data_IF_217155210051
#
_entry.id   IF_217155210051
#
_cell.length_a   1.000
_cell.length_b   1.000
_cell.length_c   1.000
_cell.angle_alpha   90.00
_cell.angle_beta   90.00
_cell.angle_gamma   90.00
#
_symmetry.space_group_name_H-M   'P 1'
#
loop_
_entity.id
_entity.type
_entity.pdbx_description
1 polymer ?
#
# COMPACT_ATOMS: atom_id res chain seq x y z
N UNK A 1 0.32 -7.84 16.58
CA UNK A 1 -1.20 -7.93 16.47
C UNK A 1 -1.72 -8.68 15.60
N UNK A 2 -1.18 -9.08 14.55
CA UNK A 2 -2.10 -10.13 13.33
C UNK A 2 -2.42 -11.47 13.97
N UNK A 3 -1.50 -12.24 14.96
CA UNK A 3 -2.02 -13.51 15.55
C UNK A 3 -3.18 -13.36 16.70
N UNK A 4 -2.63 -12.31 17.24
CA UNK A 4 -4.34 -12.48 18.31
C UNK A 4 -5.42 -11.77 17.63
N UNK A 5 -5.27 -11.09 16.14
CA UNK A 5 -6.74 -10.67 15.34
C UNK A 5 -7.33 -12.09 15.18
N UNK A 6 -6.09 -12.65 14.44
CA UNK A 6 -6.75 -14.35 13.88
C UNK A 6 -7.27 -15.37 15.16
N UNK A 7 -7.06 -14.91 16.56
CA UNK A 7 -7.54 -15.18 17.42
C UNK A 7 -8.59 -14.80 17.78
N UNK A 8 -9.03 -13.65 17.65
CA UNK A 8 -10.60 -12.79 18.60
C UNK A 8 -11.17 -12.39 17.53
N UNK A 9 -10.48 -11.94 16.36
CA UNK A 9 -11.45 -11.27 15.09
C UNK A 9 -12.50 -12.23 14.24
N UNK A 10 -13.51 -11.37 13.66
CA UNK A 10 -14.34 -11.90 12.32
C UNK A 10 -13.29 -11.53 11.38
N UNK A 11 -12.60 -9.97 11.54
CA UNK A 11 -11.86 -10.22 10.39
C UNK A 11 -10.66 -8.96 10.69
N UNK A 12 -9.64 -9.00 9.87
CA UNK A 12 -8.53 -8.41 9.98
C UNK A 12 -8.15 -7.26 8.91
N UNK A 13 -7.90 -6.35 9.09
CA UNK A 13 -7.73 -4.84 7.39
C UNK A 13 -6.50 -4.69 7.25
N UNK A 14 -5.75 -5.26 6.85
CA UNK A 14 -4.23 -4.92 6.15
C UNK A 14 -4.08 -4.24 5.54
N UNK A 15 -2.95 -2.83 6.29
CA UNK A 15 -3.35 -1.55 5.38
C UNK A 15 -1.63 -1.40 5.29
N UNK A 16 -1.13 -0.29 4.30
CA UNK A 16 0.05 0.10 3.67
C UNK A 16 1.31 -1.11 3.48
N UNK A 17 0.78 -1.86 3.30
CA UNK A 17 1.92 -3.27 2.84
C UNK A 17 2.08 -3.63 1.18
N UNK A 18 3.17 -4.25 0.39
CA UNK A 18 2.92 -4.42 -0.88
C UNK A 18 2.34 -5.62 -1.14
N UNK A 19 2.07 -5.94 -2.26
CA UNK A 19 1.69 -7.70 -2.52
C UNK A 19 2.67 -8.33 -2.36
N UNK A 20 3.58 -8.43 -2.37
CA UNK A 20 4.84 -9.34 -1.74
C UNK A 20 4.82 -9.59 -0.59
N UNK A 21 4.18 -8.65 0.56
CA UNK A 21 4.74 -9.40 2.00
C UNK A 21 2.94 -9.26 2.65
N UNK A 22 1.88 -9.65 1.98
CA UNK A 22 0.32 -10.01 2.13
C UNK A 22 0.46 -11.66 2.54
N UNK A 23 1.60 -12.51 2.09
CA UNK A 23 1.54 -13.85 2.03
C UNK A 23 1.81 -13.80 3.69
N UNK A 24 2.73 -13.34 4.19
CA UNK A 24 3.56 -13.25 5.45
C UNK A 24 2.65 -12.95 6.01
N UNK A 25 1.90 -11.60 5.98
CA UNK A 25 0.94 -11.27 6.97
C UNK A 25 -0.42 -11.93 7.43
N UNK A 26 -0.86 -12.75 6.43
CA UNK A 26 -2.00 -14.06 6.47
C UNK A 26 -1.54 -14.73 6.79
N UNK A 27 -0.47 -15.39 6.96
CA UNK A 27 0.12 -16.36 7.71
C UNK A 27 0.29 -15.92 9.24
N UNK A 28 0.74 -15.15 9.72
CA UNK A 28 0.97 -14.33 11.02
C UNK A 28 -0.89 -14.46 11.70
N UNK A 29 -2.00 -14.36 10.52
CA UNK A 29 -2.87 -14.33 11.03
C UNK A 29 -3.43 -15.38 11.23
N UNK A 30 -3.49 -15.90 10.12
CA UNK A 30 -3.55 -17.55 10.18
C UNK A 30 -3.01 -17.97 11.72
N UNK A 31 -2.12 -18.04 11.48
CA UNK A 31 -1.87 -18.83 12.95
C UNK A 31 -2.29 -18.69 14.23
N UNK A 32 -3.48 -17.66 14.80
CA UNK A 32 -4.15 -17.27 15.46
C UNK A 32 -5.61 -17.99 15.77
N UNK A 33 -5.65 -18.26 14.33
CA UNK A 33 -7.07 -18.30 13.83
C UNK A 33 -7.78 -17.76 12.51
N UNK A 34 -9.34 -18.15 12.40
CA UNK A 34 -9.50 -18.12 11.08
C UNK A 34 -10.63 -16.80 10.31
N UNK A 35 -9.87 -15.44 10.94
CA UNK A 35 -10.31 -14.11 10.46
C UNK A 35 -10.15 -13.61 9.22
N UNK A 36 -11.61 -13.35 8.81
CA UNK A 36 -11.38 -12.98 7.37
C UNK A 36 -10.28 -11.68 7.13
N UNK A 37 -9.45 -11.75 6.18
CA UNK A 37 -8.19 -11.11 5.91
C UNK A 37 -8.91 -10.38 4.88
N UNK A 38 -8.84 -8.87 4.89
CA UNK A 38 -9.21 -7.61 4.33
C UNK A 38 -8.14 -7.01 3.78
N UNK A 39 -7.43 -6.89 2.69
CA UNK A 39 -6.66 -5.77 2.22
C UNK A 39 -6.92 -4.56 1.69
N UNK A 40 -6.38 -3.44 2.44
CA UNK A 40 -6.65 -2.07 1.47
C UNK A 40 -5.52 -1.63 0.48
N UNK A 41 -5.68 -1.98 -1.50
CA UNK A 41 -5.05 -1.51 -2.14
C UNK A 41 -5.29 -0.45 -2.75
N UNK A 42 -3.81 0.15 -2.24
CA UNK A 42 -4.27 1.73 -3.05
C UNK A 42 -3.17 1.94 -4.10
N UNK A 43 -4.70 2.14 -5.07
CA UNK A 43 -4.14 2.55 -6.94
C UNK A 43 -5.03 3.22 -7.18
N UNK A 44 -4.59 3.87 -7.99
CA UNK A 44 -5.38 4.98 -8.92
C UNK A 44 -4.60 4.82 -10.35
N UNK A 45 -5.63 5.00 -10.96
CA UNK A 45 -5.62 4.75 -12.50
C UNK A 45 -4.93 6.54 -12.73
N UNK A 46 -3.28 6.42 -13.06
CA UNK A 46 -2.65 7.32 -13.48
C UNK A 46 -1.63 7.56 -14.44
N UNK A 47 -1.11 8.54 -15.33
CA UNK A 47 0.15 8.50 -15.17
C UNK A 47 0.93 8.66 -13.97
N UNK A 48 1.93 7.50 -13.60
CA UNK A 48 2.97 7.68 -12.65
C UNK A 48 3.69 8.92 -13.06
N UNK A 49 4.37 9.30 -13.84
CA UNK A 49 5.47 10.38 -14.37
C UNK A 49 4.39 11.63 -14.71
N UNK A 50 3.07 12.16 -14.19
CA UNK A 50 3.75 12.98 -13.06
C UNK A 50 3.18 13.54 -11.47
N UNK A 51 2.54 12.38 -11.42
CA UNK A 51 1.70 12.18 -9.74
C UNK A 51 1.97 11.36 -9.07
N UNK A 52 3.36 10.64 -9.12
CA UNK A 52 4.40 9.84 -8.45
C UNK A 52 4.41 10.58 -6.67
N UNK A 53 4.73 11.76 -6.77
CA UNK A 53 5.24 13.05 -5.71
C UNK A 53 3.65 13.06 -4.82
N UNK A 54 2.60 12.71 -5.28
CA UNK A 54 1.40 12.90 -4.54
C UNK A 54 1.53 11.56 -3.63
N UNK A 55 1.37 10.54 -4.25
CA UNK A 55 1.81 9.16 -3.45
C UNK A 55 2.85 9.03 -2.73
N UNK A 56 4.17 9.69 -2.74
CA UNK A 56 5.54 10.00 -2.10
C UNK A 56 4.89 10.74 -0.85
N UNK A 57 3.94 11.51 -1.23
CA UNK A 57 3.77 12.88 0.43
C UNK A 57 2.55 11.89 1.08
N UNK A 58 1.92 10.73 0.76
CA UNK A 58 0.77 9.89 1.18
C UNK A 58 2.05 9.02 2.17
N UNK A 59 3.00 8.24 1.68
CA UNK A 59 3.37 7.04 2.42
C UNK A 59 4.74 7.76 3.66
N UNK A 60 5.01 8.81 3.11
CA UNK A 60 5.77 9.56 3.85
C UNK A 60 4.89 9.73 5.23
N UNK A 61 4.14 10.00 5.40
CA UNK A 61 3.04 10.27 6.45
C UNK A 61 2.84 8.94 7.35
N UNK A 62 2.99 7.72 6.58
CA UNK A 62 3.03 6.70 7.20
C UNK A 62 4.85 5.90 8.16
N UNK A 63 5.27 6.12 6.65
CA UNK A 63 7.12 5.83 7.32
C UNK A 63 7.66 6.38 8.37
N UNK A 64 7.24 7.47 8.88
CA UNK A 64 7.35 8.24 9.96
C UNK A 64 6.72 7.43 11.43
N UNK A 65 5.98 6.41 11.39
CA UNK A 65 5.15 5.76 12.52
C UNK A 65 5.43 4.75 12.88
N UNK A 66 6.07 4.37 14.22
CA UNK A 66 6.72 3.43 14.13
C UNK A 66 6.64 2.05 13.47
N UNK A 67 4.66 1.67 14.22
CA UNK A 67 3.90 0.59 13.57
C UNK A 67 4.35 0.37 12.24
N UNK A 68 4.21 1.16 11.60
CA UNK A 68 4.26 1.21 9.86
C UNK A 68 5.89 0.47 9.65
N UNK A 69 6.83 1.57 10.07
CA UNK A 69 8.33 1.53 10.04
C UNK A 69 8.27 0.30 9.67
N UNK A 70 8.34 -0.62 11.05
CA UNK A 70 8.54 -2.01 10.91
C UNK A 70 8.09 -3.06 10.57
N UNK A 71 6.63 -2.65 9.94
CA UNK A 71 6.55 -3.35 8.79
C UNK A 71 6.85 -2.75 7.30
N UNK A 72 7.08 -1.83 7.22
CA UNK A 72 7.66 -1.91 5.95
C UNK A 72 9.04 -2.38 6.05
N UNK A 73 10.10 -2.37 7.03
CA UNK A 73 11.16 -3.15 7.05
C UNK A 73 11.27 -4.37 7.00
N UNK A 74 9.97 -4.97 7.30
CA UNK A 74 10.06 -6.40 7.17
C UNK A 74 9.69 -6.80 5.44
N UNK A 75 8.54 -5.89 5.26
CA UNK A 75 8.80 -5.99 3.71
C UNK A 75 9.44 -5.61 2.67
N UNK A 76 10.91 -5.42 3.32
CA UNK A 76 12.01 -5.10 2.57
C UNK A 76 12.53 -4.07 2.17
N UNK A 77 11.90 -2.62 2.60
CA UNK A 77 12.07 -1.65 2.80
C UNK A 77 12.87 -0.85 3.62
N UNK A 78 13.94 -1.88 4.27
CA UNK A 78 14.76 -1.18 5.77
C UNK A 78 15.40 0.27 5.32
N UNK A 79 15.97 0.14 3.82
CA UNK A 79 17.25 1.14 3.64
C UNK A 79 16.35 2.84 3.11
N UNK A 80 15.27 2.90 2.89
CA UNK A 80 14.58 3.50 2.44
C UNK A 80 13.83 4.17 3.59
N UNK A 81 13.15 3.03 5.34
CA UNK A 81 12.80 3.58 5.76
C UNK A 81 13.72 4.28 6.64
N UNK A 82 14.97 3.20 6.62
CA UNK A 82 16.58 4.94 7.89
C UNK A 82 16.54 5.99 7.11
N UNK A 83 16.06 5.95 5.86
CA UNK A 83 16.96 7.57 5.07
C UNK A 83 15.70 8.63 5.41
N UNK A 84 13.98 8.36 4.68
CA UNK A 84 13.15 8.79 5.30
C UNK A 84 13.21 9.19 6.86
N UNK A 85 13.62 8.45 7.84
CA UNK A 85 13.64 8.82 9.25
C UNK A 85 14.86 9.59 9.70
N UNK A 86 15.84 9.80 8.82
CA UNK A 86 16.88 10.51 9.00
C UNK A 86 16.67 11.54 8.89
N UNK A 87 16.15 12.09 7.58
CA UNK A 87 16.04 13.56 6.77
C UNK A 87 14.59 13.90 7.64
N UNK A 88 14.18 13.71 7.95
CA UNK A 88 13.15 13.97 8.90
C UNK A 88 13.34 14.45 10.09
N UNK A 89 14.35 13.72 11.14
CA UNK A 89 15.01 13.88 11.95
C UNK A 89 15.67 15.29 11.85
N UNK A 90 16.17 15.40 11.10
CA UNK A 90 17.04 16.52 10.54
C UNK A 90 15.78 17.57 9.87
N UNK A 91 15.10 17.80 10.20
CA UNK A 91 14.28 18.60 9.42
C UNK A 91 13.94 18.88 8.57
N UNK A 92 14.32 18.24 7.31
CA UNK A 92 14.57 18.28 6.00
C UNK A 92 13.57 17.22 5.46
N UNK A 93 12.24 18.02 5.43
CA UNK A 93 11.09 17.18 4.69
C UNK A 93 11.15 17.07 3.46
N UNK A 94 12.11 18.07 2.12
CA UNK A 94 12.09 17.69 0.78
C UNK A 94 13.12 16.79 1.08
N UNK A 95 14.87 15.77 1.34
CA UNK A 95 14.76 15.33 1.78
C UNK A 95 14.36 13.92 1.92
N UNK A 96 13.03 13.91 2.59
CA UNK A 96 12.75 12.86 3.58
C UNK A 96 11.62 12.24 2.38
N UNK A 97 10.98 13.35 1.77
CA UNK A 97 10.42 12.85 1.09
C UNK A 97 11.19 12.39 -0.87
N UNK A 98 12.34 12.97 -0.78
CA UNK A 98 13.17 12.35 -1.94
C UNK A 98 13.88 10.87 -1.80
N UNK A 99 13.76 10.39 -0.34
CA UNK A 99 14.09 9.13 -0.24
C UNK A 99 12.71 8.00 -0.09
N UNK A 100 11.87 8.71 0.04
CA UNK A 100 10.96 7.13 -0.42
C UNK A 100 11.11 6.98 -2.26
N UNK A 101 11.92 5.92 -2.21
CA UNK A 101 12.21 5.73 -3.59
C UNK A 101 10.72 5.38 -4.62
N UNK A 102 11.03 5.07 -5.48
CA UNK A 102 10.22 4.94 -6.53
C UNK A 102 9.45 3.41 -6.46
N UNK A 103 10.55 2.45 -6.42
CA UNK A 103 10.03 1.05 -5.86
C UNK A 103 9.53 0.81 -4.70
N UNK A 104 9.82 1.55 -3.97
CA UNK A 104 9.04 2.07 -2.63
C UNK A 104 7.58 2.32 -2.91
N UNK A 105 7.06 3.10 -3.73
CA UNK A 105 5.69 3.73 -4.27
C UNK A 105 5.29 2.75 -5.38
N UNK A 106 5.95 2.08 -6.00
CA UNK A 106 5.04 0.98 -6.94
C UNK A 106 5.17 0.02 -6.83
N UNK A 107 5.74 0.01 -5.78
CA UNK A 107 4.85 -1.76 -4.31
C UNK A 107 4.05 -1.54 -3.74
N UNK A 108 3.24 0.07 -2.66
CA UNK A 108 2.73 -0.02 -2.50
C UNK A 108 1.07 0.74 -2.55
N UNK A 109 1.69 1.50 -2.85
CA UNK A 109 1.28 3.10 -3.23
C UNK A 109 0.81 2.93 -5.04
N UNK A 110 0.29 2.01 -5.23
CA UNK A 110 0.50 1.98 -7.05
C UNK A 110 0.04 2.68 -7.99
N UNK A 111 0.88 3.51 -8.77
CA UNK A 111 -0.04 4.24 -10.06
C UNK A 111 0.28 3.75 -11.40
N UNK A 112 -1.00 3.57 -12.23
CA UNK A 112 -0.90 2.97 -13.76
C UNK A 112 -2.01 3.03 -14.88
N UNK A 113 -2.11 2.12 -15.39
CA UNK A 113 -2.98 2.19 -16.53
C UNK A 113 -4.06 1.17 -16.20
N UNK A 114 -5.42 0.77 -16.27
CA UNK A 114 -6.61 0.18 -15.79
C UNK A 114 -6.01 -1.28 -16.25
N UNK A 115 -5.36 -1.87 -17.06
CA UNK A 115 -4.89 -3.38 -16.56
C UNK A 115 -3.60 -3.46 -15.33
N UNK A 116 -3.14 -2.92 -15.24
CA UNK A 116 -2.19 -2.48 -14.01
C UNK A 116 -2.69 -2.80 -12.76
N UNK A 117 -3.91 -1.54 -12.65
CA UNK A 117 -4.70 -1.49 -11.60
C UNK A 117 -5.23 -2.49 -11.42
N UNK A 118 -5.74 -3.56 -12.62
CA UNK A 118 -6.82 -4.56 -11.84
C UNK A 118 -5.29 -6.00 -11.76
N UNK A 119 -4.70 -5.76 -12.47
CA UNK A 119 -3.43 -6.92 -12.08
C UNK A 119 -2.86 -7.22 -10.36
N UNK A 120 -2.69 -5.34 -10.38
CA UNK A 120 -2.23 -5.42 -8.67
C UNK A 120 -3.38 -5.55 -7.70
N UNK A 121 -4.85 -5.50 -7.96
CA UNK A 121 -5.40 -5.63 -7.00
C UNK A 121 -5.96 -7.49 -7.21
N UNK A 122 -5.77 -8.23 -8.33
CA UNK A 122 -5.55 -9.61 -8.57
C UNK A 122 -4.51 -9.86 -7.49
N UNK A 123 -3.12 -9.25 -7.52
CA UNK A 123 -1.94 -9.97 -6.94
C UNK A 123 -2.55 -9.98 -5.22
N UNK A 124 -3.30 -9.32 -4.38
CA UNK A 124 -3.29 -9.33 -3.14
C UNK A 124 -4.62 -10.47 -3.27
N UNK A 125 -5.15 -10.88 -3.80
CA UNK A 125 -6.12 -11.98 -3.65
C UNK A 125 -5.08 -13.40 -3.85
N UNK A 126 -4.16 -13.24 -4.99
CA UNK A 126 -3.13 -14.17 -5.35
C UNK A 126 -2.51 -14.82 -4.07
N UNK A 127 -2.01 -13.37 -3.19
CA UNK A 127 -0.88 -13.69 -2.05
C UNK A 127 -1.87 -13.94 -1.08
N UNK A 128 -3.42 -14.16 -0.73
CA UNK A 128 -4.29 -14.45 0.39
C UNK A 128 -4.54 -14.07 1.00
N UNK A 129 -5.09 -12.75 0.44
CA UNK A 129 -6.40 -11.70 0.81
C UNK A 129 -7.55 -12.51 0.17
N UNK A 130 -8.45 -12.32 1.69
CA UNK A 130 -9.81 -12.89 0.86
C UNK A 130 -10.96 -11.73 0.66
N UNK A 131 -10.69 -10.76 0.94
CA UNK A 131 -11.55 -9.58 0.38
C UNK A 131 -10.51 -8.21 -0.22
N UNK A 132 -9.97 -8.09 -1.26
CA UNK A 132 -9.37 -7.00 -1.79
C UNK A 132 -10.41 -5.60 -1.73
N UNK A 133 -9.99 -4.44 -0.44
CA UNK A 133 -10.49 -3.75 -0.61
C UNK A 133 -9.68 -2.11 -1.26
N UNK A 134 -10.53 -2.01 -2.43
CA UNK A 134 -10.23 -0.85 -3.48
C UNK A 134 -9.93 0.34 -2.65
N UNK A 135 -8.63 1.05 -2.13
CA UNK A 135 -8.95 2.55 -2.06
C UNK A 135 -8.85 3.61 -3.54
N UNK A 136 -9.38 3.95 -3.97
CA UNK A 136 -9.25 4.74 -5.08
C UNK A 136 -7.99 6.45 -4.78
N UNK A 137 -7.12 5.98 -5.37
CA UNK A 137 -5.94 7.86 -4.92
C UNK A 137 -6.40 8.19 -5.84
N UNK A 138 -6.97 9.62 -5.35
CA UNK A 138 -6.85 10.90 -6.37
C UNK A 138 -5.77 11.53 -6.63
N UNK A 139 -4.90 10.84 -7.17
CA UNK A 139 -3.47 10.76 -7.32
C UNK A 139 -3.72 11.47 -9.12
N UNK A 140 -4.06 12.67 -9.72
CA UNK A 140 -4.26 13.33 -10.75
C UNK A 140 -4.77 14.07 -10.80
N UNK A 141 -4.47 14.82 -12.10
CA UNK A 141 -5.08 16.37 -11.81
C UNK A 141 -6.70 16.65 -12.61
N UNK A 142 -7.41 15.47 -12.96
CA UNK A 142 -8.69 15.09 -12.77
C UNK A 142 -9.05 14.02 -11.52
N UNK A 143 -9.37 14.50 -10.29
CA UNK A 143 -9.37 13.49 -9.37
C UNK A 143 -10.60 12.73 -9.44
N UNK A 144 -11.50 13.60 -9.94
CA UNK A 144 -12.66 12.27 -9.71
C UNK A 144 -12.96 11.28 -10.86
N UNK A 145 -12.62 11.85 -11.99
CA UNK A 145 -12.14 10.87 -13.24
C UNK A 145 -11.34 9.81 -12.59
N UNK A 146 -9.93 9.89 -12.02
CA UNK A 146 -9.18 8.88 -11.28
C UNK A 146 -9.55 8.27 -10.63
N UNK A 147 -10.57 8.51 -9.46
CA UNK A 147 -11.49 7.82 -8.86
C UNK A 147 -12.28 6.99 -9.41
N UNK A 148 -13.04 7.39 -10.42
CA UNK A 148 -14.40 6.94 -11.38
C UNK A 148 -13.62 4.97 -11.90
N UNK A 149 -12.75 5.73 -12.84
CA UNK A 149 -11.40 5.03 -13.77
C UNK A 149 -10.60 4.24 -12.98
N UNK A 150 -10.38 4.21 -11.52
CA UNK A 150 -9.87 3.33 -11.17
C UNK A 150 -10.68 2.14 -10.36
N UNK A 151 -12.34 2.77 -9.98
CA UNK A 151 -13.16 2.01 -9.11
C UNK A 151 -13.59 0.81 -10.48
N UNK A 152 -13.45 1.39 -12.33
CA UNK A 152 -13.75 0.60 -12.82
C UNK A 152 -12.99 -0.17 -13.31
N UNK A 153 -11.92 -0.04 -13.45
CA UNK A 153 -10.37 -0.78 -13.62
C UNK A 153 -10.39 -2.25 -12.30
N UNK A 154 -10.22 -1.92 -11.15
CA UNK A 154 -10.16 -2.56 -10.19
C UNK A 154 -11.41 -3.76 -10.82
N UNK A 155 -12.68 -3.45 -11.01
CA UNK A 155 -13.66 -4.14 -11.16
C UNK A 155 -13.86 -4.63 -12.54
N UNK A 156 -12.56 -5.07 -13.55
CA UNK A 156 -12.82 -5.38 -14.40
C UNK A 156 -13.34 -4.90 -15.36
N UNK A 157 -14.14 -3.40 -15.67
CA UNK A 157 -14.62 -2.58 -16.67
C UNK A 157 -13.79 -1.60 -17.29
N UNK A 158 -12.78 -2.00 -18.21
CA UNK A 158 -12.32 -1.20 -18.68
C UNK A 158 -12.03 -1.63 -20.45
#
# INVERSE_FOLDING_TARGET
MLKLAGELADGVLLNYLPASHVAWSVEQVRSGGNATVYGYVHVGVTDPEPHRDLARKDLFSYIVVDAYADNFIRAGFADEVAQVRECHAAGDRNAALAAVSDRMVDAIDVLGDAAHVHATVQSYVDAGVDVPVVMPMPWGTDRMGVIADTINAAAGRF
#
